data_IF_870970480580
#
_entry.id   IF_870970480580
#
_cell.length_a   1.000
_cell.length_b   1.000
_cell.length_c   1.000
_cell.angle_alpha   90.00
_cell.angle_beta   90.00
_cell.angle_gamma   90.00
#
_symmetry.space_group_name_H-M   'P 1'
#
loop_
_entity.id
_entity.type
_entity.pdbx_description
1 polymer ?
#
# COMPACT_ATOMS: atom_id res chain seq x y z
N UNK A 1 9.60 19.84 -20.57
CA UNK A 1 10.44 18.89 -19.70
C UNK A 1 10.29 19.13 -18.28
N UNK A 2 10.57 20.75 -17.31
CA UNK A 2 10.45 21.16 -16.07
C UNK A 2 9.44 20.08 -15.50
N UNK A 3 8.06 20.49 -16.07
CA UNK A 3 7.23 19.34 -15.31
C UNK A 3 7.47 18.21 -14.82
N UNK A 4 7.66 17.27 -15.92
CA UNK A 4 7.82 16.16 -15.69
C UNK A 4 8.93 15.63 -14.73
N UNK A 5 10.23 16.19 -14.46
CA UNK A 5 11.09 16.41 -13.63
C UNK A 5 10.23 16.37 -12.46
N UNK A 6 10.23 17.63 -12.01
CA UNK A 6 8.59 17.85 -10.90
C UNK A 6 8.11 17.10 -10.53
N UNK A 7 7.46 16.66 -10.91
CA UNK A 7 6.36 15.30 -11.07
C UNK A 7 7.24 14.48 -10.09
N UNK A 8 8.25 14.02 -11.13
CA UNK A 8 8.94 12.48 -10.52
C UNK A 8 9.60 12.88 -8.92
N UNK A 9 10.18 13.98 -9.07
CA UNK A 9 11.07 14.51 -7.78
C UNK A 9 10.29 14.81 -6.76
N UNK A 10 9.01 15.62 -6.73
CA UNK A 10 7.94 15.72 -5.97
C UNK A 10 7.14 15.20 -5.48
N UNK A 11 6.53 13.66 -6.36
CA UNK A 11 5.40 13.17 -6.10
C UNK A 11 5.38 12.16 -4.54
N UNK A 12 6.58 11.85 -4.28
CA UNK A 12 6.57 11.03 -2.68
C UNK A 12 6.05 12.09 -1.86
N UNK A 13 6.83 13.58 -2.13
CA UNK A 13 6.74 14.44 -1.07
C UNK A 13 4.81 14.88 -0.97
N UNK A 14 4.43 15.21 -2.14
CA UNK A 14 3.14 15.58 -2.16
C UNK A 14 2.19 14.47 -2.25
N UNK A 15 2.12 13.45 -1.89
CA UNK A 15 1.25 11.81 -1.30
C UNK A 15 1.51 12.44 -0.24
N UNK A 16 3.27 12.25 0.86
CA UNK A 16 2.89 12.46 2.02
C UNK A 16 2.19 13.71 2.84
N UNK A 17 2.26 14.70 1.91
CA UNK A 17 1.45 16.00 2.49
C UNK A 17 0.44 15.82 2.23
N UNK A 18 -0.40 14.78 1.61
CA UNK A 18 -1.99 14.66 0.84
C UNK A 18 -2.63 13.88 2.17
N UNK A 19 -1.64 12.41 2.43
CA UNK A 19 -1.75 11.98 3.77
C UNK A 19 -1.61 12.24 4.79
N UNK A 20 -1.23 13.85 5.21
CA UNK A 20 -1.46 14.25 6.23
C UNK A 20 -2.58 14.91 6.73
N UNK A 21 -2.78 15.48 5.29
CA UNK A 21 -4.12 16.36 5.34
C UNK A 21 -5.02 15.48 5.40
N UNK A 22 -5.34 14.56 4.69
CA UNK A 22 -6.21 12.98 5.34
C UNK A 22 -6.45 12.69 6.57
N UNK A 23 -5.44 12.42 7.07
CA UNK A 23 -5.07 11.90 8.67
C UNK A 23 -5.76 13.27 9.88
N UNK A 24 -5.29 14.68 9.25
CA UNK A 24 -6.15 15.46 10.10
C UNK A 24 -7.74 15.85 9.74
N UNK A 25 -7.98 16.23 8.55
CA UNK A 25 -9.05 16.61 8.14
C UNK A 25 -10.09 15.26 7.53
N UNK A 26 -10.28 14.28 7.33
CA UNK A 26 -11.03 13.44 6.36
C UNK A 26 -10.89 12.43 7.47
N UNK A 27 -10.27 12.00 8.17
CA UNK A 27 -9.92 10.22 8.98
C UNK A 27 -10.82 11.02 10.24
N UNK A 28 -10.85 11.84 10.53
CA UNK A 28 -12.46 11.98 12.13
C UNK A 28 -13.30 11.98 11.54
N UNK A 29 -13.81 12.34 10.33
CA UNK A 29 -15.22 12.66 9.98
C UNK A 29 -15.50 11.06 9.37
N UNK A 30 -14.60 10.31 8.18
CA UNK A 30 -15.27 8.95 8.69
C UNK A 30 -15.09 8.15 9.91
N UNK A 31 -14.30 8.40 10.97
CA UNK A 31 -14.43 7.54 12.30
C UNK A 31 -15.56 8.18 13.13
N UNK A 32 -16.25 9.15 13.10
CA UNK A 32 -17.67 9.93 13.51
C UNK A 32 -18.33 9.46 12.72
N UNK A 33 -18.24 9.32 11.62
CA UNK A 33 -19.39 8.72 10.73
C UNK A 33 -19.50 7.08 11.25
N UNK A 34 -18.50 6.29 11.40
CA UNK A 34 -18.58 4.84 11.46
C UNK A 34 -18.81 4.84 12.60
N UNK A 35 -18.22 5.72 14.07
CA UNK A 35 -19.03 5.44 15.71
C UNK A 35 -20.50 5.51 15.10
N UNK A 36 -21.09 6.85 14.62
CA UNK A 36 -22.34 7.00 14.15
C UNK A 36 -23.43 6.51 14.12
N UNK A 37 -23.06 4.94 13.46
CA UNK A 37 -23.84 3.94 12.92
C UNK A 37 -24.32 2.94 14.23
N UNK A 38 -25.55 3.18 15.07
CA UNK A 38 -25.79 2.24 15.68
C UNK A 38 -26.73 1.29 15.79
N UNK A 39 -27.08 0.92 15.05
CA UNK A 39 -28.41 -0.05 14.74
C UNK A 39 -27.34 -1.37 14.12
N UNK A 40 -27.85 -2.38 15.74
CA UNK A 40 -26.80 -3.46 15.60
C UNK A 40 -27.29 -4.60 14.35
N UNK A 41 -27.81 -4.22 13.64
CA UNK A 41 -28.86 -5.31 12.85
C UNK A 41 -28.20 -4.44 10.93
N UNK A 42 -27.88 -2.76 11.18
CA UNK A 42 -27.25 -2.24 10.03
C UNK A 42 -26.34 -2.94 9.68
N UNK A 43 -25.92 -3.27 8.02
CA UNK A 43 -24.83 -3.32 7.28
C UNK A 43 -24.47 -2.13 6.76
N UNK A 44 -23.28 -2.15 6.90
CA UNK A 44 -22.95 -0.91 6.45
C UNK A 44 -22.13 -1.50 5.30
N UNK A 45 -23.07 -1.42 4.09
CA UNK A 45 -22.28 -2.06 2.64
C UNK A 45 -21.15 -0.79 2.18
N UNK A 46 -21.38 0.25 2.30
CA UNK A 46 -20.44 0.94 1.82
C UNK A 46 -18.89 0.95 2.46
N UNK A 47 -18.83 0.80 3.83
CA UNK A 47 -17.90 0.75 4.43
C UNK A 47 -16.76 -0.33 3.92
N UNK A 48 -17.94 -1.85 3.65
CA UNK A 48 -17.28 -3.01 3.51
C UNK A 48 -16.72 -2.93 1.93
N UNK A 49 -17.66 -2.06 1.16
CA UNK A 49 -16.88 -2.49 -0.54
C UNK A 49 -16.03 -1.41 -0.27
N UNK A 50 -16.29 -0.36 0.06
CA UNK A 50 -14.44 0.29 0.17
C UNK A 50 -13.21 -0.27 0.65
N UNK A 51 -13.70 -1.06 2.00
CA UNK A 51 -12.71 -1.76 1.99
C UNK A 51 -12.28 -3.19 1.53
N UNK A 52 -12.96 -3.78 0.54
CA UNK A 52 -12.89 -4.64 -0.17
C UNK A 52 -12.29 -4.22 -1.83
N UNK A 53 -12.24 -2.76 -1.95
CA UNK A 53 -11.73 -2.04 -2.96
C UNK A 53 -10.81 -1.89 -2.94
N UNK A 54 -10.25 -1.56 -1.73
CA UNK A 54 -8.39 -1.67 -1.35
C UNK A 54 -7.57 -2.05 -2.16
N UNK A 55 -7.58 -3.88 -2.45
CA UNK A 55 -6.73 -4.75 -2.99
C UNK A 55 -7.00 -4.09 -4.17
N UNK A 56 -7.96 -3.54 -4.60
CA UNK A 56 -7.94 -3.27 -6.37
C UNK A 56 -7.29 -2.13 -6.85
N UNK A 57 -7.66 -1.10 -5.66
CA UNK A 57 -6.51 0.18 -5.59
C UNK A 57 -5.35 0.04 -5.40
N UNK A 58 -4.95 -1.30 -5.07
CA UNK A 58 -3.51 -0.84 -4.90
C UNK A 58 -2.72 -1.19 -6.24
N UNK A 59 -3.82 -2.82 -6.71
CA UNK A 59 -3.29 -3.16 -7.50
C UNK A 59 -3.40 -2.24 -9.12
N UNK A 60 -4.34 -1.69 -9.37
CA UNK A 60 -4.10 -0.84 -9.98
C UNK A 60 -2.88 0.82 -10.03
N UNK A 61 -2.63 1.22 -9.09
CA UNK A 61 -1.69 2.11 -8.72
C UNK A 61 -0.39 1.09 -8.68
N UNK A 62 -0.36 0.17 -8.49
CA UNK A 62 1.48 -0.59 -9.28
C UNK A 62 1.06 -0.48 -10.43
N UNK A 63 0.12 -1.19 -11.37
CA UNK A 63 0.19 -1.16 -12.56
C UNK A 63 0.68 0.29 -13.30
N UNK A 64 -0.07 1.13 -12.72
CA UNK A 64 0.08 2.13 -13.37
C UNK A 64 1.64 3.22 -13.21
N UNK A 65 1.97 2.80 -12.18
CA UNK A 65 3.49 3.23 -11.68
C UNK A 65 4.27 2.53 -12.27
N UNK A 66 4.09 1.14 -12.44
CA UNK A 66 5.04 0.42 -13.60
C UNK A 66 5.80 0.77 -14.90
N UNK A 67 5.39 1.41 -15.38
CA UNK A 67 6.58 2.18 -16.91
C UNK A 67 7.43 3.24 -15.99
N UNK A 68 7.50 3.60 -15.26
CA UNK A 68 8.12 4.56 -14.53
C UNK A 68 9.01 3.84 -13.69
N UNK A 69 8.78 3.50 -12.85
CA UNK A 69 9.68 2.36 -12.39
C UNK A 69 10.53 1.48 -12.85
N UNK A 70 9.85 0.92 -13.62
CA UNK A 70 11.13 -0.11 -14.79
C UNK A 70 11.89 0.70 -15.28
N UNK A 71 11.47 1.95 -15.88
CA UNK A 71 12.39 2.34 -16.74
C UNK A 71 13.96 3.21 -15.45
N UNK A 72 13.35 3.36 -14.40
CA UNK A 72 14.39 4.23 -13.62
C UNK A 72 14.95 3.01 -13.18
N UNK A 73 14.61 1.54 -12.16
CA UNK A 73 15.35 0.73 -12.14
C UNK A 73 16.92 0.13 -13.30
N UNK A 74 16.09 0.09 -14.24
CA UNK A 74 17.24 0.11 -15.60
C UNK A 74 18.09 0.79 -15.51
N UNK A 75 18.01 2.26 -16.11
CA UNK A 75 18.81 3.56 -15.47
C UNK A 75 19.57 3.63 -14.49
N UNK A 76 19.10 3.31 -13.28
CA UNK A 76 19.58 3.92 -12.62
C UNK A 76 19.71 2.68 -10.91
N UNK A 77 20.00 1.52 -11.61
CA UNK A 77 20.08 -0.41 -10.49
C UNK A 77 20.93 0.60 -9.29
N UNK A 78 20.78 0.49 -8.22
CA UNK A 78 21.17 0.01 -7.09
C UNK A 78 22.10 -1.30 -7.33
N UNK A 79 23.66 -1.42 -7.08
CA UNK A 79 24.67 -2.23 -7.65
C UNK A 79 24.76 -3.41 -6.55
N UNK A 80 24.21 -3.42 -5.43
CA UNK A 80 24.01 -4.37 -4.07
C UNK A 80 23.30 -3.69 -3.26
N UNK A 81 22.39 -5.03 -2.41
CA UNK A 81 21.61 -4.68 -1.49
C UNK A 81 22.61 -5.19 -0.45
N UNK A 82 22.10 -4.17 0.66
CA UNK A 82 22.67 -4.52 2.24
C UNK A 82 21.76 -5.43 2.44
N UNK A 83 22.21 -6.34 3.70
CA UNK A 83 21.73 -6.81 4.38
C UNK A 83 20.80 -6.55 5.22
N UNK A 84 20.86 -5.29 5.32
CA UNK A 84 19.94 -4.39 6.18
C UNK A 84 18.78 -3.83 5.14
N UNK A 85 18.93 -3.95 4.10
CA UNK A 85 17.99 -3.22 2.57
C UNK A 85 16.82 -4.82 2.57
N UNK A 86 18.16 -5.67 2.47
CA UNK A 86 17.19 -7.37 2.65
C UNK A 86 16.33 -7.32 3.39
N UNK A 87 16.93 -7.18 4.48
CA UNK A 87 16.11 -7.39 6.13
C UNK A 87 14.59 -6.16 5.86
N UNK A 88 14.81 -5.41 5.46
CA UNK A 88 13.27 -4.31 5.58
C UNK A 88 13.04 -4.92 4.76
N UNK A 89 12.97 -5.38 3.12
CA UNK A 89 12.36 -5.85 2.23
C UNK A 89 11.22 -7.12 2.78
N UNK A 90 11.88 -7.86 3.39
CA UNK A 90 11.36 -9.05 3.72
C UNK A 90 10.18 -8.56 4.82
N UNK A 91 10.87 -7.88 5.98
CA UNK A 91 9.47 -7.21 7.12
C UNK A 91 8.47 -6.51 6.25
N UNK A 92 8.22 -5.59 4.90
CA UNK A 92 7.68 -4.71 4.37
C UNK A 92 7.18 -5.50 4.00
N UNK A 93 7.32 -7.29 3.25
CA UNK A 93 6.61 -7.80 2.77
C UNK A 93 5.78 -8.69 3.25
N UNK A 94 6.47 -9.14 4.98
CA UNK A 94 5.59 -9.76 5.80
C UNK A 94 4.57 -8.83 6.50
N UNK A 95 4.68 -7.84 6.28
CA UNK A 95 3.79 -7.04 7.21
C UNK A 95 2.32 -6.83 6.06
N UNK A 96 3.05 -6.43 4.58
CA UNK A 96 1.70 -6.14 3.63
C UNK A 96 1.03 -7.26 3.10
N UNK A 97 1.60 -8.50 3.32
CA UNK A 97 0.57 -9.77 3.77
C UNK A 97 -0.42 -10.00 5.15
N UNK A 98 0.11 -9.56 5.86
CA UNK A 98 -0.70 -9.14 6.82
C UNK A 98 -1.62 -8.50 7.07
N UNK A 99 -1.07 -7.04 6.81
CA UNK A 99 -2.20 -6.10 6.25
C UNK A 99 -3.24 -6.26 5.59
N UNK A 100 -3.15 -7.34 4.12
CA UNK A 100 -3.55 -7.47 3.14
C UNK A 100 -4.99 -8.69 3.86
N UNK A 101 -4.26 -10.08 4.95
CA UNK A 101 -5.61 -10.78 5.85
C UNK A 101 -6.54 -10.01 6.31
N UNK A 102 -5.81 -8.93 7.37
CA UNK A 102 -6.32 -8.42 8.47
C UNK A 102 -7.76 -7.12 7.26
N UNK A 103 -7.50 -6.85 6.65
CA UNK A 103 -8.00 -6.18 5.61
C UNK A 103 -9.31 -6.89 5.34
N UNK A 104 -9.40 -8.11 4.79
CA UNK A 104 -10.40 -8.79 4.46
C UNK A 104 -11.14 -8.91 5.26
N UNK A 105 -10.51 -9.70 6.63
CA UNK A 105 -11.66 -10.16 7.86
C UNK A 105 -11.94 -8.63 8.17
N UNK A 106 -11.60 -7.11 8.19
CA UNK A 106 -12.44 -6.37 8.40
C UNK A 106 -13.22 -5.66 7.69
N UNK A 107 -13.12 -6.25 6.69
CA UNK A 107 -13.91 -5.44 5.14
C UNK A 107 -15.57 -6.34 5.22
N UNK A 108 -15.05 -7.35 5.59
CA UNK A 108 -15.73 -8.55 5.63
C UNK A 108 -17.28 -7.65 7.41
N UNK A 109 -17.03 -7.44 8.34
CA UNK A 109 -17.25 -7.41 9.56
C UNK A 109 -18.51 -6.19 9.50
N UNK A 110 -18.02 -4.62 8.74
CA UNK A 110 -19.29 -3.88 8.35
C UNK A 110 -20.09 -4.77 7.58
N UNK A 111 -20.02 -5.65 7.06
CA UNK A 111 -21.36 -6.51 5.98
C UNK A 111 -22.03 -7.22 7.38
N UNK A 112 -21.76 -7.40 8.25
CA UNK A 112 -21.85 -8.70 9.29
C UNK A 112 -21.73 -10.20 8.87
N UNK A 113 -20.92 -10.37 7.78
CA UNK A 113 -20.48 -11.91 6.93
C UNK A 113 -19.34 -12.61 7.92
N UNK A 114 -19.49 -13.46 8.10
CA UNK A 114 -18.51 -14.24 9.56
C UNK A 114 -18.35 -15.77 9.13
N UNK A 115 -17.67 -16.32 9.65
CA UNK A 115 -17.88 -17.87 9.58
C UNK A 115 -18.59 -18.42 10.80
N UNK A 116 -20.21 -18.10 10.74
CA UNK A 116 -21.05 -18.64 11.60
C UNK A 116 -22.06 -19.11 10.94
N UNK A 117 -22.58 -19.62 11.53
CA UNK A 117 -23.98 -20.51 11.30
C UNK A 117 -24.93 -20.09 10.56
N UNK A 118 -25.02 -18.36 10.87
CA UNK A 118 -25.88 -17.33 10.19
C UNK A 118 -25.77 -17.05 9.31
N UNK A 119 -24.57 -16.63 8.44
CA UNK A 119 -23.82 -16.63 7.62
C UNK A 119 -24.57 -17.90 5.89
N UNK A 120 -25.01 -17.32 4.76
CA UNK A 120 -25.08 -18.56 4.00
C UNK A 120 -24.31 -18.81 3.71
N UNK A 121 -23.84 -19.74 3.06
CA UNK A 121 -22.78 -20.97 2.50
C UNK A 121 -22.02 -20.70 1.34
N UNK A 122 -23.34 -19.50 0.76
CA UNK A 122 -22.82 -18.10 -0.82
C UNK A 122 -21.97 -17.30 -0.22
N UNK A 123 -22.28 -16.57 0.52
CA UNK A 123 -21.22 -15.40 1.29
C UNK A 123 -20.33 -15.97 1.81
N UNK A 124 -19.96 -16.98 2.21
CA UNK A 124 -18.98 -17.83 3.38
C UNK A 124 -17.88 -18.15 1.92
N UNK A 125 -18.50 -18.79 1.43
CA UNK A 125 -17.62 -19.20 -0.25
C UNK A 125 -17.00 -17.47 -0.93
N UNK A 126 -18.00 -16.94 -0.80
CA UNK A 126 -17.43 -15.37 -1.52
C UNK A 126 -16.73 -14.74 -0.38
N UNK A 127 -16.50 -14.65 0.63
CA UNK A 127 -15.32 -14.52 1.32
C UNK A 127 -14.30 -15.43 1.05
N UNK A 128 -14.23 -16.85 1.52
CA UNK A 128 -13.06 -17.64 0.96
C UNK A 128 -12.34 -17.21 -0.40
N UNK A 129 -13.26 -16.88 -1.72
CA UNK A 129 -12.89 -16.76 -2.75
C UNK A 129 -11.90 -15.29 -2.84
N UNK A 130 -12.59 -13.98 -2.05
CA UNK A 130 -11.99 -12.96 -1.79
C UNK A 130 -10.89 -12.94 -1.31
N UNK A 131 -10.97 -13.97 -0.21
CA UNK A 131 -9.39 -14.29 0.44
C UNK A 131 -8.54 -14.65 -0.25
N UNK A 132 -8.94 -15.79 -0.96
CA UNK A 132 -7.62 -16.37 -2.15
C UNK A 132 -7.38 -15.35 -3.42
N UNK A 133 -8.16 -14.65 -3.66
CA UNK A 133 -7.89 -12.99 -4.73
C UNK A 133 -6.83 -12.56 -4.00
N UNK A 134 -6.96 -11.94 -3.15
CA UNK A 134 -6.16 -10.85 -1.98
C UNK A 134 -4.77 -12.26 -1.94
N UNK A 135 -4.68 -13.00 -1.63
CA UNK A 135 -3.42 -13.92 -1.06
C UNK A 135 -2.92 -13.77 -2.47
N UNK A 136 -3.33 -13.57 -3.36
CA UNK A 136 -2.67 -14.23 -5.09
C UNK A 136 -2.34 -12.76 -5.59
N UNK A 137 -3.44 -12.17 -5.24
CA UNK A 137 -2.87 -10.65 -5.67
C UNK A 137 -1.24 -10.53 -4.90
N UNK A 138 -0.82 -10.84 -3.94
CA UNK A 138 0.65 -10.43 -3.09
C UNK A 138 1.12 -10.84 -4.35
N UNK A 139 1.32 -12.27 -4.78
CA UNK A 139 1.82 -12.91 -5.73
C UNK A 139 2.31 -12.03 -6.88
N UNK A 140 0.94 -11.25 -7.58
CA UNK A 140 1.63 -10.25 -8.65
C UNK A 140 2.42 -8.76 -7.78
N UNK A 141 1.87 -8.40 -6.68
CA UNK A 141 2.55 -7.62 -6.08
C UNK A 141 4.16 -8.06 -5.95
N UNK A 142 4.66 -8.84 -5.32
CA UNK A 142 5.87 -9.20 -5.40
C UNK A 142 6.91 -9.39 -6.48
N UNK A 143 6.28 -9.61 -7.76
CA UNK A 143 6.28 -9.92 -8.92
C UNK A 143 6.63 -8.71 -10.14
N UNK A 144 5.59 -7.29 -9.64
CA UNK A 144 5.12 -6.09 -9.96
C UNK A 144 6.69 -5.39 -9.30
N UNK A 145 6.98 -5.49 -8.31
CA UNK A 145 7.56 -4.88 -7.68
C UNK A 145 9.24 -4.88 -7.97
N UNK A 146 9.38 -6.75 -8.30
CA UNK A 146 10.58 -6.53 -8.22
C UNK A 146 10.89 -5.92 -9.45
N UNK A 147 12.03 -5.09 -10.16
CA UNK A 147 12.94 -4.46 -11.04
C UNK A 147 13.17 -5.62 -11.79
N UNK A 148 12.70 -5.81 -13.16
CA UNK A 148 13.27 -6.68 -14.29
C UNK A 148 15.17 -7.31 -14.19
N UNK A 149 15.24 -6.05 -13.68
CA UNK A 149 17.02 -6.08 -13.65
C UNK A 149 17.67 -7.32 -12.48
N UNK A 150 16.88 -7.45 -11.64
CA UNK A 150 17.47 -8.34 -10.44
C UNK A 150 17.02 -9.87 -10.98
N UNK A 151 15.73 -10.46 -11.66
CA UNK A 151 15.39 -11.71 -11.77
C UNK A 151 16.34 -11.61 -13.31
N UNK A 152 17.27 -12.62 -13.30
CA UNK A 152 18.65 -13.44 -14.01
C UNK A 152 17.30 -13.78 -15.40
N UNK A 153 16.39 -14.45 -14.57
CA UNK A 153 15.56 -14.99 -15.72
C UNK A 153 14.46 -14.43 -16.41
N UNK A 154 14.28 -12.81 -16.18
CA UNK A 154 13.38 -12.08 -16.88
C UNK A 154 14.35 -10.78 -17.97
N UNK A 155 15.51 -10.61 -17.53
CA UNK A 155 16.52 -10.18 -18.67
C UNK A 155 17.13 -11.79 -19.26
N UNK A 156 17.12 -12.84 -19.22
CA UNK A 156 17.59 -13.88 -20.17
C UNK A 156 16.78 -14.14 -20.83
N UNK A 157 15.30 -14.46 -20.66
CA UNK A 157 13.89 -14.40 -21.58
C UNK A 157 13.85 -13.26 -22.64
N UNK A 158 14.40 -12.37 -22.12
CA UNK A 158 13.99 -10.97 -23.07
C UNK A 158 15.40 -10.90 -23.82
N UNK A 159 16.59 -11.12 -23.45
CA UNK A 159 17.68 -10.99 -24.18
C UNK A 159 17.79 -12.32 -25.09
N UNK A 160 17.75 -13.51 -24.50
CA UNK A 160 17.91 -14.42 -25.85
C UNK A 160 16.56 -15.02 -26.79
N UNK A 161 15.76 -13.85 -26.87
CA UNK A 161 14.60 -14.29 -28.08
C UNK A 161 13.90 -15.80 -28.00
N UNK A 162 13.43 -15.74 -26.80
CA UNK A 162 13.00 -17.12 -26.59
C UNK A 162 11.93 -17.27 -26.24
N UNK A 163 11.39 -15.78 -26.50
CA UNK A 163 9.83 -15.69 -26.25
C UNK A 163 9.10 -16.01 -27.41
N UNK A 164 8.06 -16.61 -27.05
CA UNK A 164 6.74 -17.01 -28.42
C UNK A 164 6.36 -15.84 -28.22
N UNK A 165 5.22 -15.52 -29.65
CA UNK A 165 4.65 -14.62 -30.10
C UNK A 165 3.39 -14.36 -29.43
N UNK A 166 2.84 -15.60 -28.10
CA UNK A 166 2.18 -15.02 -27.21
C UNK A 166 2.42 -14.34 -25.95
N UNK A 167 3.94 -14.53 -25.74
CA UNK A 167 4.49 -14.15 -25.01
C UNK A 167 5.03 -13.01 -24.87
N UNK A 168 5.26 -12.47 -25.84
CA UNK A 168 5.13 -11.18 -26.33
C UNK A 168 3.82 -10.61 -26.50
N UNK A 169 2.76 -11.15 -26.89
CA UNK A 169 1.49 -10.48 -26.98
C UNK A 169 1.35 -10.15 -25.59
N UNK A 170 1.35 -11.04 -24.67
CA UNK A 170 1.17 -10.75 -23.04
C UNK A 170 1.84 -9.71 -22.46
N UNK A 171 3.54 -9.86 -22.53
CA UNK A 171 4.29 -9.04 -22.57
C UNK A 171 4.17 -7.17 -22.98
N UNK A 172 3.53 -7.28 -23.98
CA UNK A 172 2.76 -5.90 -24.62
C UNK A 172 1.26 -5.71 -23.89
N UNK A 173 0.86 -6.44 -23.42
CA UNK A 173 -0.52 -6.30 -22.42
C UNK A 173 -0.73 -6.04 -21.85
N UNK A 174 0.53 -6.53 -20.46
CA UNK A 174 0.77 -6.27 -19.63
C UNK A 174 1.73 -4.82 -19.61
N UNK A 175 1.80 -3.94 -20.86
CA UNK A 175 2.65 -3.04 -20.89
C UNK A 175 4.15 -3.15 -20.23
N UNK A 176 4.86 -4.55 -20.22
CA UNK A 176 5.95 -4.67 -19.19
C UNK A 176 7.69 -3.99 -19.55
N UNK A 177 7.06 -3.18 -21.16
CA UNK A 177 8.40 -3.00 -21.74
C UNK A 177 8.69 -1.48 -21.20
N UNK A 178 9.74 -1.31 -20.38
CA UNK A 178 10.35 0.21 -19.83
C UNK A 178 10.40 0.80 -20.88
N UNK A 179 9.55 2.16 -21.04
CA UNK A 179 9.85 3.08 -22.03
C UNK A 179 11.04 3.46 -22.18
N UNK A 180 11.71 3.84 -23.51
CA UNK A 180 12.74 4.31 -23.87
C UNK A 180 13.83 6.09 -22.96
N UNK A 181 12.42 6.70 -23.22
CA UNK A 181 12.24 7.92 -22.29
C UNK A 181 10.83 7.92 -21.55
N UNK A 182 10.99 8.77 -20.14
CA UNK A 182 10.02 9.30 -19.39
C UNK A 182 9.20 10.59 -19.96
N UNK A 183 8.17 9.97 -20.66
CA UNK A 183 7.09 11.49 -21.04
C UNK A 183 6.43 11.95 -20.23
N UNK A 184 5.84 13.20 -20.50
CA UNK A 184 4.64 13.43 -19.14
C UNK A 184 3.26 12.51 -19.22
N UNK A 185 3.08 11.73 -19.95
CA UNK A 185 2.33 10.69 -19.98
C UNK A 185 2.56 9.97 -18.68
N UNK A 186 3.70 9.28 -19.24
CA UNK A 186 4.89 8.57 -17.84
C UNK A 186 4.79 9.05 -16.83
N UNK A 187 4.92 10.25 -16.43
CA UNK A 187 4.80 10.91 -15.39
C UNK A 187 3.80 11.03 -14.44
N UNK A 188 1.97 11.82 -15.43
CA UNK A 188 1.25 11.78 -15.26
C UNK A 188 0.49 10.41 -14.49
N UNK A 189 0.76 9.16 -15.20
CA UNK A 189 0.24 7.82 -14.70
C UNK A 189 0.97 7.59 -13.47
N UNK A 190 2.38 7.80 -13.65
CA UNK A 190 2.82 7.59 -12.39
C UNK A 190 2.19 8.40 -10.83
N UNK A 191 1.68 9.60 -11.15
CA UNK A 191 1.45 10.24 -10.36
C UNK A 191 -0.45 9.56 -10.19
N UNK A 192 -0.95 8.93 -10.99
CA UNK A 192 -1.87 8.93 -10.70
C UNK A 192 -2.12 7.55 -9.80
N UNK A 193 -0.79 6.56 -10.02
CA UNK A 193 -0.49 5.32 -9.53
C UNK A 193 -0.24 5.37 -8.10
N UNK A 194 0.11 6.74 -7.27
CA UNK A 194 0.89 7.19 -6.42
C UNK A 194 -0.95 7.77 -5.78
N UNK A 195 -1.88 8.32 -6.23
CA UNK A 195 -3.06 8.66 -5.79
C UNK A 195 -4.09 7.49 -5.67
N UNK A 196 -3.86 6.09 -6.16
CA UNK A 196 -4.71 5.43 -5.89
C UNK A 196 -3.94 4.42 -4.73
N UNK A 197 -2.56 4.27 -4.64
CA UNK A 197 -1.52 4.02 -3.73
C UNK A 197 -2.32 4.80 -2.18
N UNK A 198 -2.24 6.25 -2.56
CA UNK A 198 -2.53 6.70 -1.01
C UNK A 198 -4.52 6.42 -0.57
N UNK A 199 -4.90 6.31 -1.69
CA UNK A 199 -6.41 6.11 -1.50
C UNK A 199 -6.57 4.96 -0.77
N UNK A 200 -6.14 3.72 -1.24
CA UNK A 200 -5.65 2.38 -0.83
C UNK A 200 -5.30 2.51 0.73
N UNK A 201 -4.10 3.24 1.29
CA UNK A 201 -3.57 3.63 2.16
C UNK A 201 -4.27 4.01 3.12
N UNK A 202 -4.94 5.16 2.97
CA UNK A 202 -5.76 6.23 3.67
C UNK A 202 -7.18 5.24 4.20
N UNK A 203 -7.93 4.44 3.10
CA UNK A 203 -9.13 3.32 3.65
C UNK A 203 -8.27 2.38 4.60
N UNK A 204 -6.92 1.59 4.03
CA UNK A 204 -6.86 0.46 5.24
C UNK A 204 -6.27 1.02 6.32
N UNK A 205 -5.71 2.40 6.83
CA UNK A 205 -5.30 2.76 8.01
C UNK A 205 -6.25 3.18 8.85
N UNK A 206 -7.91 3.83 8.03
CA UNK A 206 -9.04 4.02 8.96
C UNK A 206 -9.37 2.57 9.20
N UNK A 207 -9.53 2.00 8.23
CA UNK A 207 -10.55 0.65 8.72
C UNK A 207 -10.00 0.11 10.11
N UNK A 208 -8.17 -0.27 9.56
CA UNK A 208 -7.18 -0.74 10.83
C UNK A 208 -7.69 -0.05 12.30
N UNK A 209 -7.64 1.24 11.86
CA UNK A 209 -7.86 2.33 13.14
C UNK A 209 -8.81 1.89 13.77
N UNK A 210 -10.08 1.88 13.01
CA UNK A 210 -11.41 1.86 13.72
C UNK A 210 -11.43 0.20 14.45
N UNK A 211 -10.77 -1.32 13.62
CA UNK A 211 -11.11 -2.52 14.46
C UNK A 211 -10.20 -2.58 15.50
N UNK A 212 -9.00 -1.79 15.61
CA UNK A 212 -7.72 -2.25 16.42
C UNK A 212 -8.20 -1.57 17.97
N UNK A 213 -8.41 -0.15 17.03
CA UNK A 213 -8.24 1.22 18.51
C UNK A 213 -9.96 1.86 18.97
N UNK A 214 -10.64 1.21 18.29
CA UNK A 214 -12.12 1.50 18.00
C UNK A 214 -12.88 0.53 19.80
N UNK A 215 -12.35 -0.55 19.82
CA UNK A 215 -12.19 -1.69 20.67
C UNK A 215 -11.91 -1.57 21.73
N UNK A 216 -10.86 -0.65 21.50
CA UNK A 216 -9.86 -0.72 22.93
C UNK A 216 -9.34 0.44 23.27
N UNK A 217 -9.76 1.50 24.54
CA UNK A 217 -9.44 2.82 24.20
C UNK A 217 -8.50 2.92 25.25
N UNK A 218 -7.43 3.50 25.10
CA UNK A 218 -5.78 4.14 25.72
C UNK A 218 -6.53 3.90 27.24
N UNK A 219 -6.12 3.44 28.10
CA UNK A 219 -6.13 3.07 29.81
C UNK A 219 -4.46 4.45 29.65
N UNK A 220 -4.91 5.34 30.45
CA UNK A 220 -4.18 5.98 31.27
C UNK A 220 -3.42 5.97 32.38
N UNK A 221 -3.11 4.54 32.42
CA UNK A 221 -2.29 4.01 33.88
C UNK A 221 -1.61 3.50 33.22
N UNK A 222 -0.31 4.06 33.85
CA UNK A 222 1.44 3.34 33.58
C UNK A 222 0.83 1.90 34.13
N UNK A 223 1.80 0.88 33.63
CA UNK A 223 2.24 1.00 32.11
C UNK A 223 1.88 0.78 30.64
N UNK A 224 0.36 0.57 30.98
CA UNK A 224 -0.72 0.66 29.75
C UNK A 224 -0.08 1.81 28.70
N UNK A 225 -0.26 3.09 29.12
CA UNK A 225 0.53 3.77 28.41
C UNK A 225 1.65 3.96 27.42
N UNK A 226 2.65 2.74 28.06
CA UNK A 226 3.97 2.88 26.88
C UNK A 226 3.45 1.71 25.78
N UNK A 227 2.61 0.43 26.33
CA UNK A 227 2.33 -0.37 25.71
C UNK A 227 1.11 0.26 24.64
N UNK A 228 0.44 1.05 24.73
CA UNK A 228 -0.19 1.23 23.92
C UNK A 228 0.24 2.35 22.36
N UNK A 229 1.42 3.48 22.97
CA UNK A 229 2.00 4.19 22.01
C UNK A 229 3.18 3.45 21.42
N UNK A 230 3.86 2.16 22.16
CA UNK A 230 4.50 1.03 21.10
C UNK A 230 3.15 0.14 20.13
N UNK A 231 1.98 -0.15 20.67
CA UNK A 231 1.34 -0.76 19.77
C UNK A 231 0.70 0.05 18.17
N UNK A 232 0.44 1.80 18.90
CA UNK A 232 0.24 3.04 17.45
C UNK A 232 1.33 2.67 17.04
N UNK A 233 2.72 2.96 17.02
CA UNK A 233 3.59 2.70 17.07
C UNK A 233 4.23 1.64 15.73
N UNK A 234 4.09 0.67 16.34
CA UNK A 234 3.65 -0.90 15.59
C UNK A 234 2.82 -1.16 14.46
N UNK A 235 1.50 -0.42 14.91
CA UNK A 235 0.63 -0.08 13.87
C UNK A 235 1.20 0.68 12.67
N UNK A 236 1.35 1.77 12.93
CA UNK A 236 2.12 2.57 12.31
C UNK A 236 3.02 2.21 11.17
N UNK A 237 3.70 1.46 11.76
CA UNK A 237 5.04 0.84 10.39
C UNK A 237 4.48 -0.18 9.72
N UNK A 238 3.21 -0.82 10.65
CA UNK A 238 2.62 -1.82 9.67
C UNK A 238 1.75 -1.31 9.03
N UNK A 239 1.02 -0.29 9.30
CA UNK A 239 0.26 0.41 8.14
C UNK A 239 1.27 1.39 7.12
N UNK A 240 1.90 2.44 7.82
CA UNK A 240 3.02 2.57 6.97
C UNK A 240 4.15 2.49 5.74
N UNK A 241 4.49 1.18 6.48
CA UNK A 241 5.73 0.45 5.25
C UNK A 241 4.71 -0.19 4.46
N UNK A 242 3.41 -0.87 4.42
CA UNK A 242 2.49 -1.44 3.44
C UNK A 242 2.60 -0.54 2.45
N UNK A 243 1.54 0.97 3.13
CA UNK A 243 1.32 2.14 1.82
C UNK A 243 2.58 2.42 1.38
N UNK A 244 3.75 2.66 2.11
CA UNK A 244 5.36 3.03 1.08
C UNK A 244 5.57 2.05 0.67
N UNK A 245 4.75 0.55 0.63
CA UNK A 245 5.92 -0.60 0.51
C UNK A 245 6.26 -0.20 -1.38
N UNK A 246 5.93 -0.01 -2.03
CA UNK A 246 6.42 -0.09 -3.53
C UNK A 246 6.89 0.98 -4.01
N UNK A 247 6.94 2.47 -2.79
CA UNK A 247 7.75 3.69 -2.72
C UNK A 247 9.19 3.15 -2.30
N UNK A 248 9.42 2.24 -1.01
CA UNK A 248 10.33 1.89 -0.21
C UNK A 248 11.33 0.93 -0.80
N UNK A 249 10.44 0.14 -1.61
CA UNK A 249 10.86 -1.08 -2.93
C UNK A 249 11.48 -0.03 -4.33
N UNK A 250 11.19 0.51 -4.57
CA UNK A 250 11.83 1.38 -5.51
C UNK A 250 12.68 2.37 -4.90
N UNK A 251 12.48 3.01 -3.61
CA UNK A 251 13.88 3.26 -3.31
C UNK A 251 15.07 2.47 -2.78
N UNK A 252 14.67 1.35 -2.64
CA UNK A 252 15.66 0.62 -2.36
C UNK A 252 16.42 0.01 -3.13
N UNK A 253 15.56 -0.10 -4.59
CA UNK A 253 16.31 -0.51 -5.21
C UNK A 253 16.78 0.23 -6.75
N UNK A 254 16.42 1.54 -6.39
CA UNK A 254 17.07 2.80 -7.58
C UNK A 254 17.42 3.78 -6.57
N UNK A 255 18.93 4.13 -7.75
CA UNK A 255 19.58 5.40 -7.11
C UNK A 255 18.12 6.26 -6.41
N UNK A 256 18.70 6.52 -5.29
CA UNK A 256 18.21 7.90 -4.90
C UNK A 256 18.98 9.24 -4.54
N UNK A 257 18.66 10.44 -4.69
CA UNK A 257 19.30 11.54 -4.48
C UNK A 257 19.04 11.51 -2.69
N UNK A 258 20.50 12.03 -1.88
CA UNK A 258 20.36 12.10 -0.30
C UNK A 258 18.97 13.01 -0.16
N UNK A 259 18.96 14.10 -0.90
CA UNK A 259 17.68 15.04 -0.62
C UNK A 259 16.33 13.87 -0.65
N UNK A 260 16.21 13.20 -1.53
CA UNK A 260 14.85 12.25 -2.08
C UNK A 260 14.76 11.38 -0.17
N UNK A 261 16.00 10.99 0.25
CA UNK A 261 16.53 10.32 1.42
C UNK A 261 16.13 11.02 2.64
N UNK A 262 16.69 12.43 2.52
CA UNK A 262 15.67 13.47 3.96
C UNK A 262 14.60 13.50 3.75
N UNK A 263 14.23 13.94 2.63
CA UNK A 263 12.78 13.92 2.61
C UNK A 263 11.37 13.15 2.84
N UNK A 264 12.30 11.63 2.28
CA UNK A 264 11.23 10.35 2.69
C UNK A 264 11.53 10.19 4.69
N UNK A 265 12.16 10.76 4.86
CA UNK A 265 12.84 10.40 6.33
C UNK A 265 12.10 11.28 6.82
N UNK A 266 11.82 12.67 6.74
CA UNK A 266 11.69 13.59 7.74
C UNK A 266 9.80 13.87 7.63
N UNK A 267 8.94 13.38 5.77
CA UNK A 267 7.87 13.27 5.72
C UNK A 267 7.07 12.04 6.78
N UNK A 268 7.88 10.87 6.51
CA UNK A 268 7.32 9.37 7.51
C UNK A 268 7.75 9.84 8.64
N UNK A 269 8.52 10.58 9.12
CA UNK A 269 8.51 10.96 10.98
C UNK A 269 7.53 11.97 11.40
N UNK A 270 6.76 12.70 10.47
CA UNK A 270 5.62 13.59 10.44
C UNK A 270 4.82 12.74 10.37
N UNK A 271 4.81 11.81 9.41
CA UNK A 271 2.79 10.91 9.47
C UNK A 271 3.09 10.30 10.71
N UNK A 272 4.17 9.77 11.30
CA UNK A 272 4.62 9.02 12.87
C UNK A 272 4.30 9.91 14.01
N UNK A 273 4.22 11.37 13.72
CA UNK A 273 4.11 11.97 14.90
C UNK A 273 2.79 12.45 15.07
N UNK A 274 2.19 13.05 13.73
CA UNK A 274 0.99 13.55 13.74
C UNK A 274 -0.04 11.68 13.78
N UNK A 275 0.28 10.21 13.48
CA UNK A 275 -0.29 9.70 13.87
C UNK A 275 -0.69 9.48 15.82
N UNK A 276 0.59 9.88 16.27
CA UNK A 276 1.11 9.70 17.80
C UNK A 276 -0.33 10.61 18.41
N UNK A 277 -0.50 11.88 17.83
CA UNK A 277 -1.11 12.86 17.96
C UNK A 277 -2.67 12.49 18.06
N UNK A 278 -3.28 11.90 16.68
CA UNK A 278 -4.67 11.96 16.87
C UNK A 278 -5.07 10.36 17.69
N UNK A 279 -4.21 9.78 18.48
CA UNK A 279 -4.75 8.75 19.43
C UNK A 279 -5.83 9.29 20.36
N UNK A 280 -6.86 9.11 20.13
CA UNK A 280 -7.88 9.37 21.07
C UNK A 280 -7.77 9.65 22.67
N UNK A 281 -7.80 10.10 22.93
CA UNK A 281 -6.95 10.51 24.89
C UNK A 281 -8.23 10.51 24.99
N UNK A 282 -8.85 9.29 26.23
CA UNK A 282 -10.05 9.77 27.53
C UNK A 282 -9.22 10.41 28.63
#
# INVERSE_FOLDING_TARGET
MPLTRWILQYSSLLMNLLFMAYLWLLQPLFLARLSATPEPNQRDWLAGLLLLLVPLFELVGIFLKRPVSAYLSIHYPRKEWSSWGFLIFLFTAMFHMAAAVMLVIIAFSPLQIGFDEKTSAGLQTLMFVVFMLTLFKEAFFIVFIFPSSTSSLFQYLYQNKVMNDQDRALLRWLDLRPPQQITLGCALRNLLGEICILVSSALLYTGLWEFILGQNPVDTRWPGVLSEYLGVSIFFLMVFLTVRAVGALEGLSIQSTPAQQRWSLISGAAIWLVTLLTLPRR
#
